data_IF_335291811487
#
_entry.id   IF_335291811487
#
_cell.length_a   1.000
_cell.length_b   1.000
_cell.length_c   1.000
_cell.angle_alpha   90.00
_cell.angle_beta   90.00
_cell.angle_gamma   90.00
#
_symmetry.space_group_name_H-M   'P 1'
#
loop_
_entity.id
_entity.type
_entity.pdbx_description
1 polymer ?
#
# COMPACT_ATOMS: atom_id res chain seq x y z
N UNK A 1 -22.18 -45.98 9.57
CA UNK A 1 -22.70 -45.37 8.16
C UNK A 1 -23.81 -44.28 8.14
N UNK A 2 -24.74 -45.99 7.99
CA UNK A 2 -26.29 -45.19 7.76
C UNK A 2 -27.02 -43.94 8.67
N UNK A 3 -26.29 -44.13 10.14
CA UNK A 3 -26.29 -42.54 10.63
C UNK A 3 -25.40 -41.47 10.04
N UNK A 4 -24.68 -41.81 9.60
CA UNK A 4 -23.82 -40.27 9.26
C UNK A 4 -24.65 -39.95 7.54
N UNK A 5 -24.98 -41.17 7.15
CA UNK A 5 -25.82 -40.29 6.09
C UNK A 5 -27.41 -40.24 5.81
N UNK A 6 -28.08 -40.44 7.13
CA UNK A 6 -29.06 -39.65 7.27
C UNK A 6 -28.60 -38.13 8.01
N UNK A 7 -27.97 -38.03 8.58
CA UNK A 7 -27.49 -36.86 8.94
C UNK A 7 -26.61 -35.83 8.07
N UNK A 8 -26.24 -36.27 6.73
CA UNK A 8 -26.21 -36.04 5.76
C UNK A 8 -27.05 -35.42 4.91
N UNK A 9 -28.27 -36.07 4.95
CA UNK A 9 -29.94 -35.96 4.26
C UNK A 9 -30.38 -34.71 5.35
N UNK A 10 -30.07 -34.82 6.18
CA UNK A 10 -31.01 -33.93 7.14
C UNK A 10 -30.01 -32.66 6.61
N UNK A 11 -28.63 -32.18 6.96
CA UNK A 11 -28.14 -31.17 6.41
C UNK A 11 -28.31 -30.82 5.06
N UNK A 12 -28.49 -31.65 4.09
CA UNK A 12 -28.87 -30.95 2.93
C UNK A 12 -30.60 -30.31 2.72
N UNK A 13 -31.52 -31.04 3.72
CA UNK A 13 -32.54 -30.38 3.63
C UNK A 13 -32.75 -28.94 3.98
N UNK A 14 -31.89 -29.17 5.33
CA UNK A 14 -31.57 -27.50 6.42
C UNK A 14 -31.06 -26.03 5.47
N UNK A 15 -29.94 -26.97 4.49
CA UNK A 15 -29.35 -26.04 3.26
C UNK A 15 -30.42 -25.80 2.26
N UNK A 16 -30.79 -26.75 1.76
CA UNK A 16 -32.06 -26.41 0.75
C UNK A 16 -33.34 -25.31 1.21
N UNK A 17 -33.71 -25.89 2.67
CA UNK A 17 -34.56 -24.43 3.11
C UNK A 17 -33.88 -23.81 3.73
N UNK A 18 -32.92 -23.04 4.11
CA UNK A 18 -31.89 -21.87 4.05
C UNK A 18 -32.12 -21.10 2.83
N UNK A 19 -31.45 -22.24 2.03
CA UNK A 19 -31.19 -21.13 0.35
C UNK A 19 -32.29 -20.54 -0.33
N UNK A 20 -33.68 -20.75 0.33
CA UNK A 20 -34.62 -20.28 -0.03
C UNK A 20 -35.05 -18.82 0.22
N UNK A 21 -34.52 -18.72 1.40
CA UNK A 21 -34.38 -16.87 2.03
C UNK A 21 -33.60 -16.47 1.12
N UNK A 22 -34.09 -14.80 0.94
CA UNK A 22 -33.14 -13.95 0.10
C UNK A 22 -31.69 -13.66 0.70
N UNK A 23 -31.85 -13.55 2.09
CA UNK A 23 -30.69 -13.26 2.70
C UNK A 23 -29.51 -14.41 2.91
N UNK A 24 -29.87 -15.08 2.93
CA UNK A 24 -29.18 -16.53 2.96
C UNK A 24 -28.69 -17.16 1.61
N UNK A 25 -29.38 -16.88 0.55
CA UNK A 25 -28.73 -16.90 -0.75
C UNK A 25 -27.60 -16.68 -1.50
N UNK A 26 -27.35 -15.68 -0.71
CA UNK A 26 -26.27 -14.19 -0.78
C UNK A 26 -24.56 -14.94 0.09
N UNK A 27 -24.54 -15.70 0.99
CA UNK A 27 -23.87 -16.22 1.49
C UNK A 27 -23.75 -18.00 1.23
N UNK A 28 -22.28 -18.19 0.87
CA UNK A 28 -21.93 -19.39 0.75
C UNK A 28 -21.99 -20.41 1.49
N UNK A 29 -23.15 -20.73 1.92
CA UNK A 29 -23.55 -21.71 2.82
C UNK A 29 -23.63 -23.17 2.34
N UNK A 30 -23.43 -23.35 0.87
CA UNK A 30 -23.09 -25.18 0.48
C UNK A 30 -22.02 -25.24 0.79
N UNK A 31 -20.76 -24.52 0.61
CA UNK A 31 -19.29 -24.29 1.14
C UNK A 31 -19.34 -25.50 2.46
N UNK A 32 -19.94 -24.35 3.57
CA UNK A 32 -19.97 -24.47 4.52
C UNK A 32 -20.39 -25.61 5.07
N UNK A 33 -22.13 -26.51 4.92
CA UNK A 33 -22.25 -27.60 4.80
C UNK A 33 -21.67 -28.52 4.19
N UNK A 34 -20.71 -28.08 2.98
CA UNK A 34 -19.63 -29.49 2.12
C UNK A 34 -18.79 -29.91 3.16
N UNK A 35 -18.35 -28.71 3.84
CA UNK A 35 -17.22 -28.89 4.53
C UNK A 35 -17.58 -29.44 6.46
N UNK A 36 -18.62 -29.30 7.15
CA UNK A 36 -19.19 -30.25 8.17
C UNK A 36 -19.53 -31.58 7.59
N UNK A 37 -19.87 -32.03 6.52
CA UNK A 37 -20.15 -33.22 5.71
C UNK A 37 -18.29 -34.02 5.68
N UNK A 38 -17.75 -33.53 5.05
CA UNK A 38 -16.53 -33.80 5.05
C UNK A 38 -15.81 -34.28 6.01
N UNK A 39 -15.79 -33.23 7.11
CA UNK A 39 -15.52 -33.48 8.74
C UNK A 39 -15.79 -35.18 8.92
N UNK A 40 -17.25 -34.96 8.83
CA UNK A 40 -17.98 -36.01 9.66
C UNK A 40 -17.68 -37.41 8.55
N UNK A 41 -17.44 -37.55 7.98
CA UNK A 41 -17.27 -38.47 6.58
C UNK A 41 -15.77 -38.82 7.20
N UNK A 42 -14.64 -37.81 7.16
CA UNK A 42 -13.19 -38.24 7.39
C UNK A 42 -13.53 -39.03 8.84
N UNK A 43 -14.28 -38.78 9.86
CA UNK A 43 -14.05 -39.11 11.39
C UNK A 43 -14.78 -40.70 11.53
N UNK A 44 -15.97 -40.72 10.67
CA UNK A 44 -16.57 -41.99 10.36
C UNK A 44 -15.64 -42.96 9.79
N UNK A 45 -14.73 -42.44 8.84
CA UNK A 45 -14.05 -43.70 8.17
C UNK A 45 -12.63 -43.94 8.70
N UNK A 46 -12.35 -42.73 9.73
CA UNK A 46 -10.98 -43.46 10.50
C UNK A 46 -11.43 -44.14 11.59
N UNK A 47 -13.15 -44.27 12.59
CA UNK A 47 -13.66 -44.81 12.83
C UNK A 47 -13.82 -46.47 12.42
N UNK A 48 -14.00 -46.57 11.14
CA UNK A 48 -14.27 -48.19 10.18
C UNK A 48 -12.75 -48.62 10.37
N UNK A 49 -11.75 -47.60 9.96
CA UNK A 49 -10.25 -48.50 9.94
C UNK A 49 -9.90 -48.90 11.01
N UNK A 50 -10.07 -48.17 11.81
CA UNK A 50 -9.76 -48.24 13.71
C UNK A 50 -10.26 -49.71 14.54
N UNK A 51 -11.77 -49.55 13.54
CA UNK A 51 -12.22 -50.75 13.90
C UNK A 51 -11.77 -52.26 13.52
N UNK A 52 -11.55 -52.05 12.12
CA UNK A 52 -10.32 -53.29 11.19
C UNK A 52 -9.71 -53.34 11.74
N UNK A 53 -8.81 -52.51 11.96
CA UNK A 53 -7.21 -52.71 12.52
C UNK A 53 -7.09 -52.82 13.90
N UNK A 54 -8.12 -53.46 14.67
CA UNK A 54 -8.29 -53.04 16.62
C UNK A 54 -7.56 -52.05 17.28
N UNK A 55 -6.99 -50.70 16.47
CA UNK A 55 -6.41 -49.67 17.30
C UNK A 55 -6.87 -48.67 17.60
N UNK A 56 -7.21 -48.05 18.43
CA UNK A 56 -7.72 -46.99 18.86
C UNK A 56 -7.46 -45.94 17.78
N UNK A 57 -8.94 -45.07 17.67
CA UNK A 57 -8.95 -43.83 16.68
C UNK A 57 -8.10 -43.05 16.59
N UNK A 58 -7.48 -42.77 18.24
CA UNK A 58 -6.73 -41.33 18.59
C UNK A 58 -5.28 -41.86 17.98
N UNK A 59 -4.80 -43.14 17.75
CA UNK A 59 -3.68 -43.23 17.33
C UNK A 59 -3.37 -43.25 15.95
N UNK A 60 -4.51 -43.67 15.17
CA UNK A 60 -4.38 -42.83 13.53
C UNK A 60 -4.44 -41.17 13.29
N UNK A 61 -5.22 -40.65 14.00
CA UNK A 61 -5.47 -39.47 13.78
C UNK A 61 -4.34 -38.86 14.27
N UNK A 62 -3.56 -39.33 15.29
CA UNK A 62 -1.98 -38.65 15.90
C UNK A 62 -0.95 -39.17 14.62
N UNK A 63 -1.04 -39.98 14.10
CA UNK A 63 -0.39 -40.42 12.93
C UNK A 63 -0.72 -39.80 11.73
N UNK A 64 -1.85 -39.35 11.28
CA UNK A 64 -1.96 -38.85 10.17
C UNK A 64 -1.65 -37.30 10.61
N UNK A 65 -1.75 -36.73 12.09
CA UNK A 65 -1.92 -35.41 11.99
C UNK A 65 -0.53 -34.85 12.21
N UNK A 66 0.86 -35.96 12.95
CA UNK A 66 1.92 -36.04 12.61
C UNK A 66 2.37 -35.80 11.03
N UNK A 67 1.87 -37.06 10.17
CA UNK A 67 2.22 -36.41 8.66
C UNK A 67 1.87 -34.70 8.47
N UNK A 68 0.81 -34.58 8.64
CA UNK A 68 0.22 -33.74 8.12
C UNK A 68 0.89 -32.07 8.08
N UNK A 69 1.30 -32.44 9.90
CA UNK A 69 2.36 -30.99 10.04
C UNK A 69 3.73 -31.25 9.15
N UNK A 70 4.41 -32.34 9.23
CA UNK A 70 5.46 -32.89 8.17
C UNK A 70 5.28 -32.25 7.23
N UNK A 71 4.08 -32.98 6.31
CA UNK A 71 3.77 -32.07 4.83
C UNK A 71 3.71 -30.24 4.96
N UNK A 72 2.73 -29.68 5.91
CA UNK A 72 2.71 -28.81 5.98
C UNK A 72 4.34 -27.70 6.12
N UNK A 73 5.19 -28.37 7.00
CA UNK A 73 6.46 -27.84 7.12
C UNK A 73 7.14 -27.91 5.78
N UNK A 74 6.89 -28.91 5.05
CA UNK A 74 7.86 -28.90 4.01
C UNK A 74 7.13 -28.39 2.73
N UNK A 75 5.86 -27.77 2.92
CA UNK A 75 5.21 -27.61 1.85
C UNK A 75 4.61 -25.77 2.31
N UNK A 76 5.30 -25.24 3.21
CA UNK A 76 4.98 -24.21 3.31
C UNK A 76 5.03 -22.85 2.71
N UNK A 77 7.05 -23.44 2.46
CA UNK A 77 6.87 -21.79 1.13
C UNK A 77 6.66 -21.97 -0.21
N UNK A 78 6.69 -22.97 -0.63
CA UNK A 78 5.58 -23.73 -2.06
C UNK A 78 4.19 -22.77 -2.22
N UNK A 79 3.72 -23.24 -0.80
CA UNK A 79 2.04 -22.71 -0.75
C UNK A 79 1.91 -21.01 -0.69
N UNK A 80 2.95 -20.39 0.42
CA UNK A 80 3.27 -18.78 -0.04
C UNK A 80 3.75 -18.83 -1.02
N UNK A 81 4.44 -19.01 -1.85
CA UNK A 81 4.88 -18.67 -3.08
C UNK A 81 3.97 -19.00 -4.53
N UNK A 82 2.99 -19.92 -4.31
CA UNK A 82 2.07 -19.82 -5.31
C UNK A 82 1.25 -19.08 -5.35
N UNK A 83 0.60 -19.07 -4.04
CA UNK A 83 -0.47 -17.82 -3.48
C UNK A 83 -0.44 -16.68 -3.71
N UNK A 84 1.13 -16.13 -3.52
CA UNK A 84 1.24 -14.62 -4.23
C UNK A 84 1.63 -14.22 -4.94
N UNK A 85 2.27 -15.42 -5.99
CA UNK A 85 2.07 -15.55 -7.69
C UNK A 85 0.33 -15.20 -7.83
N UNK A 86 -0.23 -15.69 -7.82
CA UNK A 86 -1.52 -15.35 -8.09
C UNK A 86 -1.94 -14.34 -7.61
N UNK A 87 -1.79 -13.88 -7.16
CA UNK A 87 -2.43 -12.47 -6.17
C UNK A 87 -1.99 -11.62 -6.90
N UNK A 88 -0.36 -11.28 -6.89
CA UNK A 88 0.35 -10.65 -7.97
C UNK A 88 -0.29 -10.44 -8.92
N UNK A 89 -0.32 -11.44 -9.99
CA UNK A 89 -0.78 -11.43 -11.28
C UNK A 89 -2.45 -10.96 -11.44
N UNK A 90 -3.08 -11.72 -10.26
CA UNK A 90 -4.59 -11.32 -10.49
C UNK A 90 -4.91 -9.72 -9.79
N UNK A 91 -4.58 -9.24 -9.01
CA UNK A 91 -4.46 -7.78 -8.67
C UNK A 91 -3.52 -6.33 -9.56
N UNK A 92 -2.91 -7.03 -10.63
CA UNK A 92 -2.15 -6.08 -11.62
C UNK A 92 -0.60 -5.31 -10.53
N UNK A 93 -0.26 -6.15 -9.83
CA UNK A 93 0.07 -5.23 -8.79
C UNK A 93 1.55 -4.66 -9.75
N UNK A 94 2.02 -5.88 -10.63
CA UNK A 94 3.63 -5.41 -10.87
C UNK A 94 3.34 -6.34 -12.51
N UNK A 95 4.03 -5.09 -13.24
CA UNK A 95 3.96 -5.85 -14.91
C UNK A 95 5.60 -6.02 -15.24
N UNK A 96 5.94 -6.48 -16.28
CA UNK A 96 6.78 -6.67 -17.57
C UNK A 96 7.26 -5.51 -17.57
N UNK A 97 8.32 -5.03 -17.29
CA UNK A 97 9.37 -3.86 -17.72
C UNK A 97 9.09 -2.73 -16.60
N UNK A 98 8.29 -2.59 -15.40
CA UNK A 98 8.26 -1.81 -14.28
C UNK A 98 9.36 -1.85 -13.84
N UNK A 99 9.53 -0.61 -13.47
CA UNK A 99 10.55 0.11 -12.17
C UNK A 99 10.07 -0.49 -10.55
N UNK A 100 10.69 -1.19 -10.41
CA UNK A 100 10.43 -2.29 -8.86
C UNK A 100 11.55 -1.65 -8.36
N UNK A 101 11.20 -0.80 -6.46
CA UNK A 101 12.27 -0.48 -5.88
C UNK A 101 11.80 -1.04 -4.69
N UNK A 102 12.82 -2.00 -4.09
CA UNK A 102 12.58 -3.05 -2.82
C UNK A 102 14.15 -3.40 -2.23
N UNK A 103 14.37 -1.73 -1.26
CA UNK A 103 15.77 -1.66 -0.64
C UNK A 103 15.73 -2.97 0.48
N UNK A 104 15.02 -4.34 1.02
CA UNK A 104 14.99 -4.97 1.99
C UNK A 104 15.65 -5.95 0.75
N UNK A 105 15.80 -6.30 -0.57
CA UNK A 105 16.07 -7.53 -1.50
C UNK A 105 17.09 -6.43 -2.32
N UNK A 106 18.25 -5.34 -1.90
CA UNK A 106 18.56 -4.58 -2.94
C UNK A 106 18.24 -4.71 -4.43
N UNK A 107 17.25 -4.47 -4.94
CA UNK A 107 16.15 -4.60 -5.88
C UNK A 107 16.21 -3.15 -6.08
N UNK A 108 16.27 -2.46 -7.40
CA UNK A 108 16.46 -0.99 -7.59
C UNK A 108 16.45 -1.07 -9.49
N UNK A 109 15.15 -1.12 -9.89
CA UNK A 109 15.40 -1.32 -11.49
C UNK A 109 14.39 -1.79 -12.50
N UNK A 110 14.48 -2.33 -13.28
CA UNK A 110 13.59 -2.71 -14.24
C UNK A 110 13.27 -4.44 -14.02
N UNK A 111 11.89 -5.10 -14.08
CA UNK A 111 11.03 -5.92 -13.81
C UNK A 111 11.55 -7.09 -15.07
N UNK A 112 12.32 -7.51 -15.52
CA UNK A 112 12.67 -8.38 -16.82
C UNK A 112 12.13 -9.76 -16.49
N UNK A 113 11.73 -10.74 -15.49
CA UNK A 113 10.44 -11.53 -15.71
C UNK A 113 9.82 -11.71 -14.56
N UNK A 114 8.56 -12.37 -14.68
CA UNK A 114 7.53 -12.43 -13.39
C UNK A 114 7.28 -14.07 -14.10
N UNK A 115 7.86 -14.85 -12.87
CA UNK A 115 7.32 -16.44 -12.11
C UNK A 115 6.91 -16.40 -11.50
N UNK A 116 6.08 -17.30 -11.38
CA UNK A 116 4.64 -17.48 -10.19
C UNK A 116 5.68 -17.42 -8.74
N UNK A 117 6.82 -17.78 -8.71
CA UNK A 117 7.11 -17.95 -7.23
C UNK A 117 8.41 -16.99 -6.92
N UNK A 118 9.37 -16.02 -8.37
CA UNK A 118 9.91 -15.12 -8.14
C UNK A 118 9.58 -14.22 -9.09
N UNK A 119 10.55 -13.50 -8.93
CA UNK A 119 10.26 -11.96 -9.92
C UNK A 119 11.96 -11.77 -9.78
N UNK A 120 12.15 -11.59 -11.22
CA UNK A 120 13.71 -11.15 -11.58
C UNK A 120 13.96 -9.51 -12.17
N UNK A 121 14.58 -8.74 -11.32
CA UNK A 121 14.84 -7.43 -11.82
C UNK A 121 16.49 -7.03 -11.96
N UNK A 122 16.48 -6.36 -13.37
CA UNK A 122 17.39 -6.08 -13.95
C UNK A 122 17.98 -4.11 -12.57
N UNK A 123 18.99 -4.49 -11.85
CA UNK A 123 19.79 -3.27 -11.64
C UNK A 123 19.84 -2.02 -12.44
N UNK A 124 20.07 -0.82 -11.94
CA UNK A 124 20.48 -0.32 -12.96
C UNK A 124 22.78 -0.08 -12.98
N UNK A 125 22.86 -1.02 -12.30
CA UNK A 125 24.77 -1.69 -12.46
C UNK A 125 24.03 -2.80 -13.05
N UNK A 126 23.15 -2.89 -13.88
CA UNK A 126 22.98 -4.28 -14.96
C UNK A 126 23.19 -5.77 -14.11
N UNK A 127 23.25 -5.69 -12.42
CA UNK A 127 22.96 -6.90 -11.74
C UNK A 127 21.55 -7.38 -11.91
N UNK A 128 21.31 -8.70 -11.45
CA UNK A 128 19.88 -9.34 -11.72
C UNK A 128 19.59 -9.62 -10.38
N UNK A 129 18.72 -9.34 -9.64
CA UNK A 129 18.09 -9.45 -8.39
C UNK A 129 17.08 -10.37 -8.63
N UNK A 130 17.07 -11.06 -7.42
CA UNK A 130 15.72 -12.38 -7.62
C UNK A 130 15.00 -12.16 -6.38
N UNK A 131 13.61 -11.74 -6.29
CA UNK A 131 13.08 -11.88 -5.31
C UNK A 131 11.90 -12.76 -5.40
N UNK A 132 11.99 -13.03 -4.39
CA UNK A 132 10.57 -14.26 -3.75
C UNK A 132 9.07 -13.64 -4.02
N UNK A 133 8.53 -13.96 -5.02
CA UNK A 133 6.63 -13.20 -5.10
C UNK A 133 6.45 -13.16 -3.54
N UNK A 134 6.08 -13.70 -2.74
CA UNK A 134 5.64 -14.09 -1.10
C UNK A 134 6.43 -12.68 -0.73
N UNK A 135 7.48 -11.98 -0.97
CA UNK A 135 7.57 -10.94 -0.08
C UNK A 135 7.04 -9.28 -1.06
N UNK A 136 7.24 -9.47 -2.36
CA UNK A 136 6.13 -8.78 -2.85
C UNK A 136 4.68 -7.92 -2.53
N UNK A 137 4.39 -8.95 -2.01
CA UNK A 137 2.81 -9.69 -1.24
C UNK A 137 2.82 -9.03 0.45
N UNK A 138 3.82 -9.54 0.96
CA UNK A 138 3.74 -9.12 2.37
C UNK A 138 4.66 -8.00 2.69
N UNK A 139 5.73 -7.18 2.17
CA UNK A 139 6.29 -6.67 2.53
C UNK A 139 5.84 -5.29 1.72
N UNK A 140 6.36 -3.83 1.68
CA UNK A 140 6.15 -2.62 1.23
C UNK A 140 7.45 -3.01 0.10
N UNK A 141 6.78 -2.24 -1.37
CA UNK A 141 7.71 -2.22 -2.32
C UNK A 141 7.39 -0.50 -3.07
N UNK A 142 7.93 -0.38 -3.89
CA UNK A 142 7.91 1.27 -4.62
C UNK A 142 7.22 0.51 -6.28
N UNK A 143 6.27 0.64 -6.55
CA UNK A 143 6.09 0.72 -8.38
C UNK A 143 6.43 2.14 -8.89
N UNK A 144 7.24 2.49 -9.61
CA UNK A 144 7.12 3.72 -9.94
C UNK A 144 7.12 3.93 -11.63
N UNK A 145 5.87 2.85 -11.86
CA UNK A 145 5.17 2.66 -13.55
C UNK A 145 4.57 4.44 -13.59
N UNK A 146 3.70 4.34 -11.99
CA UNK A 146 2.41 5.45 -11.68
C UNK A 146 3.57 6.72 -12.26
N UNK A 147 4.36 6.95 -12.07
CA UNK A 147 5.26 8.16 -11.93
C UNK A 147 5.61 8.40 -13.39
N UNK A 148 6.32 7.36 -14.06
CA UNK A 148 6.66 7.27 -15.83
C UNK A 148 5.82 7.67 -16.35
N UNK A 149 4.39 6.89 -15.87
CA UNK A 149 2.98 7.12 -16.94
C UNK A 149 2.72 8.71 -17.11
N UNK A 150 2.75 9.06 -15.93
CA UNK A 150 2.10 10.50 -15.27
C UNK A 150 2.69 11.45 -15.95
N UNK A 151 3.79 11.53 -16.65
CA UNK A 151 4.79 12.19 -17.51
C UNK A 151 5.57 13.46 -16.09
N UNK A 152 5.15 13.28 -15.14
CA UNK A 152 5.67 14.52 -14.05
C UNK A 152 6.77 13.70 -12.89
N UNK A 153 7.79 14.35 -12.68
CA UNK A 153 8.55 13.61 -11.31
C UNK A 153 8.27 14.59 -10.66
N UNK A 154 8.47 14.62 -8.80
CA UNK A 154 7.93 15.35 -7.61
C UNK A 154 9.88 15.59 -7.57
N UNK A 155 10.18 16.66 -7.40
CA UNK A 155 11.59 17.53 -7.19
C UNK A 155 10.81 18.26 -6.21
N UNK A 156 11.74 17.52 -4.92
CA UNK A 156 11.84 18.35 -3.24
C UNK A 156 12.50 19.19 -3.08
N UNK A 157 12.51 20.43 -3.06
CA UNK A 157 14.18 20.96 -2.78
C UNK A 157 13.97 21.73 -1.02
N UNK A 158 14.86 21.83 -0.14
CA UNK A 158 14.90 22.53 0.86
C UNK A 158 15.26 23.88 0.84
N UNK A 159 14.96 24.73 1.07
CA UNK A 159 15.45 26.59 0.94
C UNK A 159 15.93 26.80 1.96
N UNK A 160 17.24 26.54 2.79
CA UNK A 160 17.79 27.47 3.68
C UNK A 160 18.02 28.68 3.80
N UNK A 161 17.25 29.84 4.84
CA UNK A 161 17.37 30.95 4.38
C UNK A 161 17.73 31.58 6.01
N UNK A 162 18.79 32.33 6.01
CA UNK A 162 19.38 32.91 6.83
C UNK A 162 18.72 34.30 7.65
N UNK A 163 18.03 34.08 9.13
CA UNK A 163 17.39 34.86 9.27
C UNK A 163 17.93 36.06 9.18
N UNK A 164 19.29 36.15 9.16
CA UNK A 164 20.03 37.90 9.97
C UNK A 164 20.08 37.83 8.19
N UNK A 165 20.02 37.49 6.87
CA UNK A 165 19.93 38.27 6.03
C UNK A 165 18.23 39.21 5.28
N UNK A 166 17.21 38.72 6.04
CA UNK A 166 16.05 39.40 6.30
C UNK A 166 16.43 41.10 6.53
N UNK A 167 16.02 41.57 5.36
CA UNK A 167 15.85 42.80 5.47
C UNK A 167 15.18 43.52 4.52
N UNK A 168 14.62 44.88 5.05
CA UNK A 168 13.89 45.67 3.93
C UNK A 168 14.63 45.86 2.53
N UNK A 169 13.77 45.90 1.73
CA UNK A 169 14.45 46.22 0.11
C UNK A 169 14.78 47.62 -0.21
N UNK A 170 15.74 48.10 -0.71
CA UNK A 170 15.96 49.10 -0.81
C UNK A 170 15.76 49.57 -2.38
N UNK A 171 15.12 51.16 -2.38
CA UNK A 171 14.95 51.37 -4.32
C UNK A 171 15.36 50.87 -4.88
N UNK A 172 16.65 50.74 -5.33
CA UNK A 172 17.42 50.24 -6.37
C UNK A 172 17.57 49.12 -6.13
N UNK A 173 17.47 47.99 -5.31
CA UNK A 173 16.76 46.80 -5.52
C UNK A 173 15.14 46.33 -5.40
N UNK A 174 14.80 47.07 -5.48
CA UNK A 174 12.87 47.02 -5.91
C UNK A 174 13.36 47.19 -7.52
N UNK A 175 14.00 48.13 -7.88
CA UNK A 175 14.09 48.42 -9.34
C UNK A 175 14.79 47.20 -10.26
N UNK A 176 15.55 47.43 -9.45
CA UNK A 176 16.49 45.38 -10.06
C UNK A 176 15.46 44.23 -10.04
N UNK A 177 14.76 43.96 -8.88
CA UNK A 177 13.76 42.98 -9.02
C UNK A 177 12.85 43.34 -9.57
N UNK A 178 12.20 44.21 -9.74
CA UNK A 178 11.10 44.49 -10.75
C UNK A 178 11.45 44.55 -11.98
N UNK A 179 12.57 44.29 -12.67
CA UNK A 179 13.52 43.73 -13.93
C UNK A 179 12.72 41.80 -14.10
N UNK A 180 12.72 41.56 -12.99
CA UNK A 180 12.39 39.86 -13.29
C UNK A 180 11.02 39.64 -13.68
N UNK A 181 10.86 38.60 -14.74
CA UNK A 181 9.49 38.81 -15.27
C UNK A 181 8.70 38.05 -14.31
N UNK A 182 9.41 37.09 -13.25
CA UNK A 182 8.41 36.53 -12.51
C UNK A 182 8.06 37.21 -11.20
N UNK A 183 8.35 38.10 -10.60
CA UNK A 183 8.18 38.94 -9.48
C UNK A 183 7.56 40.32 -9.98
N UNK A 184 7.57 40.48 -11.31
CA UNK A 184 7.29 42.08 -11.29
C UNK A 184 5.66 41.93 -11.26
N UNK A 185 5.19 41.57 -11.58
CA UNK A 185 3.53 41.46 -11.29
C UNK A 185 2.88 41.96 -9.76
N UNK A 186 3.57 40.77 -8.90
CA UNK A 186 3.55 40.83 -7.42
C UNK A 186 4.10 42.00 -6.57
N UNK A 187 5.43 42.17 -7.28
CA UNK A 187 6.12 43.57 -6.46
C UNK A 187 5.28 44.86 -6.81
N UNK A 188 4.83 44.97 -8.09
CA UNK A 188 4.00 46.09 -8.76
C UNK A 188 2.55 46.22 -7.65
N UNK A 189 2.04 45.09 -7.60
CA UNK A 189 0.43 45.02 -7.18
C UNK A 189 0.96 45.50 -5.30
N UNK A 190 2.30 44.80 -4.86
CA UNK A 190 2.22 45.11 -3.59
C UNK A 190 2.87 46.63 -3.24
N UNK A 191 3.97 47.83 -4.02
CA UNK A 191 3.90 48.51 -4.33
C UNK A 191 3.04 49.33 -3.74
N UNK A 192 1.83 49.01 -4.84
CA UNK A 192 0.58 50.03 -4.94
C UNK A 192 -0.34 49.95 -3.68
N UNK A 193 -0.60 48.58 -2.92
CA UNK A 193 -1.24 48.56 -1.70
C UNK A 193 -0.58 49.03 -0.71
N UNK A 194 0.47 49.33 -0.76
CA UNK A 194 1.65 49.85 0.30
C UNK A 194 1.70 51.62 0.47
N UNK A 195 2.03 52.01 -1.27
CA UNK A 195 1.20 53.35 -1.07
C UNK A 195 0.04 54.06 -0.83
N UNK A 196 -1.09 53.04 -1.09
CA UNK A 196 -2.54 53.34 -1.03
C UNK A 196 -2.71 53.52 0.63
N UNK A 197 -2.09 52.66 1.44
CA UNK A 197 -2.29 52.62 2.87
C UNK A 197 -1.35 53.79 3.56
N UNK A 198 -0.42 54.14 3.31
CA UNK A 198 0.57 55.22 4.21
C UNK A 198 -0.13 56.15 3.62
N UNK A 199 -0.98 56.22 2.25
CA UNK A 199 -1.34 57.97 1.97
C UNK A 199 -2.81 57.51 2.63
N UNK A 200 -3.56 57.01 3.09
CA UNK A 200 -4.70 56.83 4.11
C UNK A 200 -4.19 57.09 5.40
N UNK A 201 -3.49 56.85 6.07
CA UNK A 201 -2.55 57.04 7.26
C UNK A 201 -1.63 58.04 7.59
N UNK A 202 -2.22 59.19 6.65
CA UNK A 202 -1.42 60.39 6.92
C UNK A 202 0.19 60.81 7.11
N UNK A 203 1.08 59.68 6.99
CA UNK A 203 2.74 60.25 7.34
C UNK A 203 2.97 60.26 6.49
N UNK A 204 3.48 61.83 6.40
CA UNK A 204 4.51 62.48 5.61
C UNK A 204 5.98 62.93 6.28
N UNK A 205 6.44 61.49 7.26
CA UNK A 205 7.62 61.42 7.53
C UNK A 205 8.46 59.88 7.27
N UNK A 206 9.69 60.39 6.89
CA UNK A 206 10.62 59.24 6.99
C UNK A 206 10.70 58.38 7.60
N UNK A 207 9.60 57.08 7.67
CA UNK A 207 9.64 55.90 7.77
C UNK A 207 8.28 54.97 7.40
N UNK A 208 8.39 54.31 6.36
CA UNK A 208 7.56 53.56 5.91
C UNK A 208 7.24 52.60 7.40
N UNK A 209 6.04 52.57 7.44
CA UNK A 209 5.49 51.65 8.81
C UNK A 209 4.37 50.58 7.88
N UNK A 210 4.70 49.38 8.01
CA UNK A 210 3.98 48.24 7.22
C UNK A 210 2.71 48.15 7.35
N UNK A 211 2.37 47.55 6.37
CA UNK A 211 0.57 47.23 6.38
C UNK A 211 0.50 46.38 7.58
N UNK A 212 -1.09 46.22 8.26
CA UNK A 212 -1.34 45.81 9.39
C UNK A 212 -1.13 43.62 8.71
N UNK A 213 -1.49 43.52 7.19
CA UNK A 213 -1.23 42.00 7.12
C UNK A 213 0.62 41.65 7.35
N UNK A 214 1.52 42.52 7.26
CA UNK A 214 2.94 41.85 7.53
C UNK A 214 3.03 41.85 8.50
N UNK A 215 2.19 41.94 9.98
CA UNK A 215 2.75 41.35 11.17
C UNK A 215 1.90 39.68 11.03
N UNK A 216 1.94 39.42 10.19
CA UNK A 216 1.41 37.56 9.94
C UNK A 216 2.56 36.62 9.50
N UNK A 217 3.85 37.75 9.34
CA UNK A 217 5.27 36.24 9.55
C UNK A 217 5.70 35.48 10.08
N UNK A 218 4.72 35.29 11.18
CA UNK A 218 4.86 34.08 12.04
C UNK A 218 5.62 32.81 11.42
N UNK A 219 6.91 32.82 11.48
CA UNK A 219 7.97 31.41 10.92
C UNK A 219 7.02 30.39 11.12
N UNK A 220 6.26 30.02 12.23
CA UNK A 220 5.81 28.97 12.98
C UNK A 220 4.68 28.41 11.96
N UNK A 221 4.01 29.13 11.01
CA UNK A 221 3.00 28.37 9.96
C UNK A 221 3.98 27.99 9.13
N UNK A 222 5.14 28.71 8.76
CA UNK A 222 5.96 27.74 7.39
C UNK A 222 6.24 26.09 7.78
N UNK A 223 6.42 25.73 9.05
CA UNK A 223 7.09 24.81 9.31
C UNK A 223 6.02 23.44 9.03
N UNK A 224 4.77 24.03 9.44
CA UNK A 224 3.75 22.88 9.64
C UNK A 224 3.43 22.78 8.58
N UNK A 225 3.69 23.61 7.19
CA UNK A 225 3.35 23.86 5.64
C UNK A 225 4.23 22.53 4.78
N UNK A 226 5.36 22.79 5.34
CA UNK A 226 6.42 21.91 4.65
C UNK A 226 6.50 20.75 5.21
N UNK A 227 5.61 20.30 6.39
CA UNK A 227 5.95 18.91 6.79
C UNK A 227 4.32 17.76 6.37
N UNK A 228 3.85 18.13 4.97
CA UNK A 228 2.52 17.53 4.18
C UNK A 228 2.68 17.21 3.23
#
# INVERSE_FOLDING_TARGET
MYALLSVFSLLDVILNLAQKFPAASQLPLKGIFQGVKLIGAILVGILMISLLIGQSPAILISGLGAMAAVLMLVFKDPILGLVAGIQLSANDMLKLGDWLEMPKYGADGAVIDIGLTTVKVRNWDNTITTIPTWSLVSDSFKNWSGMSASGGRRIKRSISIDVTSIRFLDEDEMQRLNKAHLLKPYLTSRHQEINEWNRQQGSTESGIKPAPNDQYWNLSCLSERISA
#
